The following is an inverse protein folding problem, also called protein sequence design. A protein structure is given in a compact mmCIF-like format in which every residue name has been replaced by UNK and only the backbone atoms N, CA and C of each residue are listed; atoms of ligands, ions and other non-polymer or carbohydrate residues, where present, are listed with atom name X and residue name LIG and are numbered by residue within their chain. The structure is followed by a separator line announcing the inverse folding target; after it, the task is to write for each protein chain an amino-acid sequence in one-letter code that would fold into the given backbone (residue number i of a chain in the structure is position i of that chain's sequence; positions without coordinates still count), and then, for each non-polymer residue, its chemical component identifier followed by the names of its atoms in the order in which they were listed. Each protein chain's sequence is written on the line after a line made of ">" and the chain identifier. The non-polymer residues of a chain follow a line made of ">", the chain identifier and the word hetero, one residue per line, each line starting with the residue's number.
data_IF_090371393473
#
_entry.id   IF_090371393473
#
_cell.length_a   1.000
_cell.length_b   1.000
_cell.length_c   1.000
_cell.angle_alpha   90.00
_cell.angle_beta   90.00
_cell.angle_gamma   90.00
#
_symmetry.space_group_name_H-M   'P 1'
#
loop_
_entity.id
_entity.type
_entity.pdbx_description
1 polymer ?
#
# COMPACT_ATOMS: atom_id res chain seq x y z
N UNK A 1 -31.94 -8.55 17.57
CA UNK A 1 -29.97 -8.84 17.28
C UNK A 1 -30.42 -7.34 16.90
N UNK A 2 -29.40 -6.46 17.56
CA UNK A 2 -29.28 -5.27 17.29
C UNK A 2 -27.25 -4.88 16.28
N UNK A 3 -27.49 -5.45 14.97
CA UNK A 3 -26.53 -4.98 13.92
C UNK A 3 -26.20 -3.51 14.01
N UNK A 4 -24.69 -3.34 14.75
CA UNK A 4 -24.38 -1.75 14.66
C UNK A 4 -23.33 -1.99 13.34
N UNK A 5 -23.26 -1.28 12.28
CA UNK A 5 -22.86 -0.50 11.07
C UNK A 5 -20.94 -0.43 11.78
N UNK A 6 -20.32 -1.33 11.35
CA UNK A 6 -18.94 -1.18 11.88
C UNK A 6 -18.11 -0.24 10.54
N UNK A 7 -17.65 0.89 10.47
CA UNK A 7 -17.10 1.87 9.91
C UNK A 7 -15.03 1.72 9.95
N UNK A 8 -15.22 0.86 8.75
CA UNK A 8 -13.43 0.14 8.82
C UNK A 8 -12.79 1.73 7.79
N UNK A 9 -12.06 2.94 8.09
CA UNK A 9 -11.90 3.26 7.77
C UNK A 9 -9.72 2.95 7.87
N UNK A 10 -8.98 2.46 6.45
CA UNK A 10 -8.04 2.39 7.04
C UNK A 10 -6.84 3.34 6.15
N UNK A 11 -6.23 4.03 7.28
CA UNK A 11 -5.40 5.40 6.67
C UNK A 11 -4.03 4.65 6.86
N UNK A 12 -3.05 4.15 5.90
CA UNK A 12 -1.82 4.03 5.65
C UNK A 12 -1.00 5.73 5.74
N UNK A 13 -0.55 5.64 6.82
CA UNK A 13 0.60 6.88 6.63
C UNK A 13 1.90 6.03 6.30
N UNK A 14 2.28 6.26 4.92
CA UNK A 14 3.98 5.90 4.68
C UNK A 14 4.89 7.53 5.10
N UNK A 15 5.16 6.71 5.88
CA UNK A 15 6.36 7.82 6.58
C UNK A 15 7.88 6.96 5.55
N UNK A 16 7.72 7.19 4.61
CA UNK A 16 8.68 7.19 3.97
C UNK A 16 10.65 7.21 4.46
N UNK A 17 11.04 6.12 5.19
CA UNK A 17 11.97 6.64 5.41
C UNK A 17 12.78 6.32 4.55
N UNK A 18 13.52 7.03 3.23
CA UNK A 18 13.89 6.65 2.01
C UNK A 18 15.64 5.64 2.64
N UNK A 19 15.72 4.71 3.00
CA UNK A 19 17.17 4.40 2.89
C UNK A 19 17.63 3.77 1.90
N UNK A 20 18.60 4.89 0.71
CA UNK A 20 19.00 5.11 -0.45
C UNK A 20 20.50 3.89 0.27
N UNK A 21 20.72 2.95 0.13
CA UNK A 21 22.40 2.46 -0.35
C UNK A 21 22.77 2.80 -1.37
N UNK A 22 23.91 3.71 -1.57
CA UNK A 22 24.46 3.43 -3.12
C UNK A 22 25.93 3.17 -3.16
N UNK A 23 25.95 2.02 -3.89
CA UNK A 23 27.74 1.97 -4.19
C UNK A 23 28.16 2.82 -4.31
N UNK A 24 29.53 2.42 -4.24
CA UNK A 24 30.80 3.30 -4.35
C UNK A 24 30.56 4.87 -5.32
N UNK A 25 31.01 6.01 -4.20
CA UNK A 25 30.47 7.71 -4.79
C UNK A 25 31.40 7.79 -5.90
N UNK A 26 31.61 8.59 -6.70
CA UNK A 26 31.44 9.73 -7.36
C UNK A 26 30.45 10.77 -6.91
N UNK A 27 31.34 12.00 -6.05
CA UNK A 27 30.50 13.21 -5.81
C UNK A 27 30.26 13.91 -7.43
N UNK A 28 28.85 13.51 -7.67
CA UNK A 28 28.20 14.54 -8.17
C UNK A 28 26.79 14.16 -7.13
N UNK A 29 26.10 15.36 -7.10
CA UNK A 29 24.69 15.98 -6.22
C UNK A 29 24.00 14.72 -6.84
N UNK A 30 23.54 13.24 -5.83
CA UNK A 30 22.47 12.46 -6.43
C UNK A 30 21.71 12.63 -6.04
N UNK A 31 20.82 13.11 -7.47
CA UNK A 31 19.32 13.60 -7.43
C UNK A 31 18.82 11.66 -6.60
N UNK A 32 18.00 12.10 -6.26
CA UNK A 32 17.28 11.08 -5.31
C UNK A 32 16.10 10.82 -6.37
N UNK A 33 15.43 9.48 -6.24
CA UNK A 33 14.07 8.84 -6.74
C UNK A 33 13.29 9.83 -5.31
N UNK A 34 12.02 10.50 -5.83
CA UNK A 34 10.86 10.82 -5.00
C UNK A 34 9.97 9.92 -5.01
N UNK A 35 9.13 9.88 -4.02
CA UNK A 35 7.97 9.06 -3.49
C UNK A 35 7.07 9.59 -2.77
N UNK A 36 6.02 9.71 -3.70
CA UNK A 36 5.03 10.74 -3.37
C UNK A 36 3.71 9.53 -3.07
N UNK A 37 3.30 9.24 -1.90
CA UNK A 37 1.89 9.09 -1.88
C UNK A 37 0.68 9.91 -2.27
N UNK A 38 0.26 9.34 -3.32
CA UNK A 38 -1.13 10.38 -3.78
C UNK A 38 -2.54 9.79 -3.31
N UNK A 39 -2.11 8.46 -2.69
CA UNK A 39 -3.63 8.02 -2.19
C UNK A 39 -3.40 6.52 -1.45
N UNK A 40 -3.84 6.56 -0.35
CA UNK A 40 -3.26 5.35 0.99
C UNK A 40 -4.69 4.41 0.33
N UNK A 41 -3.73 3.24 0.70
CA UNK A 41 -5.17 1.83 0.98
C UNK A 41 -6.14 2.31 1.54
N UNK A 42 -7.39 1.92 0.59
CA UNK A 42 -8.79 1.89 1.38
C UNK A 42 -9.83 0.95 0.85
N UNK A 43 -9.99 0.08 1.74
CA UNK A 43 -10.84 -1.14 1.79
C UNK A 43 -12.81 -1.09 1.72
N UNK A 44 -12.97 0.54 1.46
CA UNK A 44 -13.74 0.89 1.66
C UNK A 44 -15.28 0.77 3.11
N UNK A 45 -16.14 0.82 3.09
CA UNK A 45 -17.11 0.39 4.36
C UNK A 45 -17.36 -0.77 4.22
N UNK A 46 -17.35 -1.88 5.14
CA UNK A 46 -17.69 -2.85 5.39
C UNK A 46 -18.32 -3.07 6.55
N UNK A 47 -19.24 -3.90 7.17
CA UNK A 47 -19.79 -4.56 8.23
C UNK A 47 -19.63 -6.10 8.19
N UNK A 48 -18.63 -6.71 9.36
CA UNK A 48 -17.92 -8.39 9.58
C UNK A 48 -18.97 -8.71 10.75
N UNK A 49 -19.34 -10.05 10.52
CA UNK A 49 -20.62 -10.41 11.33
C UNK A 49 -19.67 -11.79 11.41
N UNK A 50 -19.09 -11.75 12.78
CA UNK A 50 -17.92 -13.44 12.91
C UNK A 50 -16.68 -12.82 13.56
N UNK A 51 -15.40 -13.92 13.78
CA UNK A 51 -14.61 -13.47 14.39
C UNK A 51 -13.38 -13.80 13.65
N UNK A 52 -13.61 -13.61 11.79
CA UNK A 52 -12.87 -13.38 11.19
C UNK A 52 -13.09 -12.84 9.99
N UNK A 53 -12.69 -12.44 9.39
CA UNK A 53 -12.64 -12.01 7.69
C UNK A 53 -11.84 -11.49 7.48
N UNK A 54 -11.85 -11.51 5.58
CA UNK A 54 -10.67 -11.39 4.97
C UNK A 54 -11.36 -10.14 3.75
N UNK A 55 -10.51 -9.22 2.91
CA UNK A 55 -11.04 -7.53 1.83
C UNK A 55 -9.39 -7.96 1.16
N UNK A 56 -9.07 -8.39 0.34
CA UNK A 56 -8.24 -8.56 -0.91
C UNK A 56 -8.58 -7.09 -1.91
N UNK A 57 -7.50 -6.75 -1.82
CA UNK A 57 -7.50 -5.37 -3.13
C UNK A 57 -6.37 -5.72 -3.77
N UNK A 58 -6.69 -7.01 -5.09
CA UNK A 58 -5.97 -6.80 -6.42
C UNK A 58 -6.00 -5.49 -7.10
N UNK A 59 -5.17 -5.83 -7.89
CA UNK A 59 -4.52 -4.40 -8.73
C UNK A 59 -4.16 -4.85 -10.15
N UNK A 60 -4.58 -4.52 -11.01
CA UNK A 60 -4.25 -4.90 -12.61
C UNK A 60 -3.08 -4.57 -12.93
N UNK A 61 -2.90 -4.99 -14.79
CA UNK A 61 -1.56 -3.97 -15.07
C UNK A 61 -2.14 -3.08 -15.46
N UNK A 62 -2.89 -2.32 -15.19
CA UNK A 62 -3.91 -0.97 -16.11
C UNK A 62 -4.06 -0.42 -14.72
N UNK A 63 -3.98 -0.84 -13.25
CA UNK A 63 -3.96 0.20 -11.95
C UNK A 63 -5.54 -0.50 -11.56
N UNK A 64 -6.64 -1.24 -12.32
CA UNK A 64 -7.78 -1.21 -12.14
C UNK A 64 -8.14 -1.70 -10.67
N UNK A 65 -8.54 -1.23 -9.63
CA UNK A 65 -8.65 -2.19 -8.46
C UNK A 65 -9.91 -2.78 -8.39
N UNK A 66 -9.59 -4.44 -8.12
CA UNK A 66 -11.10 -5.21 -7.44
C UNK A 66 -11.19 -5.50 -5.90
N UNK A 67 -11.98 -5.59 -5.74
CA UNK A 67 -12.01 -6.00 -4.08
C UNK A 67 -12.93 -7.40 -4.00
N UNK A 68 -12.26 -8.54 -3.27
CA UNK A 68 -12.61 -9.65 -3.01
C UNK A 68 -12.62 -10.05 -1.46
N UNK A 69 -13.71 -10.45 -1.16
CA UNK A 69 -13.66 -10.68 0.45
C UNK A 69 -14.23 -12.12 0.42
N UNK A 70 -14.16 -13.02 1.72
CA UNK A 70 -14.01 -14.05 2.20
C UNK A 70 -14.27 -13.79 3.73
N UNK A 71 -14.94 -14.81 4.18
CA UNK A 71 -15.56 -14.86 5.97
C UNK A 71 -17.41 -14.11 5.22
N UNK A 72 -17.88 -13.52 6.56
CA UNK A 72 -19.28 -12.96 6.74
C UNK A 72 -18.68 -11.55 6.79
N UNK A 73 -18.73 -10.71 5.44
CA UNK A 73 -18.93 -9.96 4.79
C UNK A 73 -19.95 -8.70 4.46
N UNK A 74 -20.38 -7.40 5.03
CA UNK A 74 -21.16 -6.83 4.09
C UNK A 74 -20.51 -5.86 3.62
N UNK A 75 -20.54 -5.50 2.55
CA UNK A 75 -19.77 -4.35 1.85
C UNK A 75 -21.27 -3.16 1.71
N UNK A 76 -20.70 -2.31 2.40
CA UNK A 76 -21.88 -1.07 2.18
C UNK A 76 -21.76 0.06 1.00
N UNK A 77 -20.83 -0.14 0.88
CA UNK A 77 -20.26 1.09 -0.52
C UNK A 77 -19.51 0.14 -1.48
N UNK A 78 -18.87 0.90 -2.46
CA UNK A 78 -18.19 0.83 -3.67
C UNK A 78 -16.84 1.80 -3.30
N UNK A 79 -16.75 2.47 -2.78
CA UNK A 79 -15.47 3.30 -2.45
C UNK A 79 -14.28 2.82 -1.88
N UNK A 80 -13.49 2.07 -2.70
CA UNK A 80 -12.34 1.19 -2.30
C UNK A 80 -11.35 1.14 -3.54
N UNK A 81 -10.16 1.60 -2.88
CA UNK A 81 -9.40 2.00 -3.95
C UNK A 81 -7.81 1.43 -3.28
N UNK A 82 -6.84 1.24 -4.25
CA UNK A 82 -5.67 0.50 -3.88
C UNK A 82 -4.75 1.50 -3.27
N UNK A 83 -3.81 1.42 -2.89
CA UNK A 83 -2.79 2.65 -2.58
C UNK A 83 -2.03 3.22 -4.01
N UNK A 84 -1.70 4.40 -3.71
CA UNK A 84 -1.05 5.06 -5.09
C UNK A 84 0.11 5.95 -4.74
N UNK A 85 1.59 5.67 -5.34
CA UNK A 85 2.28 6.31 -5.30
C UNK A 85 3.38 6.40 -6.56
N UNK A 86 3.62 7.66 -6.22
CA UNK A 86 4.18 8.37 -7.84
C UNK A 86 5.31 8.35 -7.44
N UNK A 87 6.15 7.78 -8.22
CA UNK A 87 7.18 7.88 -8.72
C UNK A 87 8.12 8.75 -9.78
N UNK A 88 8.94 9.78 -8.83
CA UNK A 88 9.53 10.96 -9.84
C UNK A 88 11.72 10.98 -9.63
N UNK A 89 12.02 11.13 -10.71
CA UNK A 89 13.29 11.12 -11.06
C UNK A 89 13.68 12.44 -11.57
N UNK A 90 14.39 13.65 -11.03
CA UNK A 90 15.25 14.83 -11.27
C UNK A 90 16.11 14.52 -12.27
N UNK A 91 16.86 13.60 -11.68
CA UNK A 91 18.36 13.32 -13.04
C UNK A 91 17.75 13.28 -14.23
N UNK A 92 19.06 13.26 -15.14
CA UNK A 92 19.03 13.59 -16.68
C UNK A 92 19.14 11.72 -17.11
N UNK A 93 19.70 11.38 -16.46
CA UNK A 93 19.53 9.40 -16.58
C UNK A 93 18.31 8.84 -16.21
N UNK A 94 17.88 7.96 -16.82
CA UNK A 94 16.96 7.01 -16.63
C UNK A 94 17.38 6.14 -15.11
N UNK A 95 16.36 6.02 -14.16
CA UNK A 95 16.66 5.04 -12.63
C UNK A 95 15.69 3.71 -13.31
N UNK A 96 16.75 2.56 -13.52
CA UNK A 96 15.97 0.84 -13.63
C UNK A 96 15.55 1.04 -11.84
N UNK A 97 14.24 0.53 -11.81
CA UNK A 97 13.82 0.31 -10.53
C UNK A 97 14.11 -1.35 -10.63
N UNK A 98 15.06 -2.15 -10.25
CA UNK A 98 15.03 -3.54 -10.21
C UNK A 98 14.64 -4.18 -9.15
N UNK A 99 14.30 -3.86 -8.04
CA UNK A 99 13.07 -4.74 -7.16
C UNK A 99 12.11 -3.51 -6.45
N UNK A 100 11.21 -3.96 -5.62
CA UNK A 100 9.99 -3.52 -4.86
C UNK A 100 10.00 -4.63 -4.22
N UNK A 101 10.23 -3.55 -2.57
CA UNK A 101 10.15 -4.66 -1.21
C UNK A 101 9.13 -4.03 -0.12
N UNK A 102 8.11 -5.15 0.09
CA UNK A 102 6.96 -4.77 0.94
C UNK A 102 7.71 -5.50 2.34
N UNK A 103 7.43 -5.43 3.36
CA UNK A 103 6.99 -5.98 4.59
C UNK A 103 5.86 -7.41 4.46
N UNK A 104 5.82 -8.47 4.93
CA UNK A 104 5.44 -9.80 4.62
C UNK A 104 3.60 -9.29 5.60
N UNK A 105 3.68 -8.72 6.50
CA UNK A 105 2.88 -8.40 7.57
C UNK A 105 2.66 -6.92 8.12
N UNK A 106 2.00 -5.81 8.01
CA UNK A 106 1.80 -4.89 8.51
C UNK A 106 0.62 -4.96 9.87
N UNK A 107 0.75 -4.61 10.89
CA UNK A 107 -0.13 -4.88 11.75
C UNK A 107 -0.96 -3.09 11.82
N UNK A 108 -2.12 -2.79 11.88
CA UNK A 108 -2.76 -2.15 11.81
C UNK A 108 -3.41 -1.83 13.34
N UNK A 109 -3.02 -0.43 13.77
CA UNK A 109 -3.76 0.03 15.25
C UNK A 109 -5.07 0.61 14.94
N UNK A 110 -6.22 0.15 15.69
CA UNK A 110 -7.09 0.57 15.52
C UNK A 110 -7.41 2.11 16.65
N UNK A 111 -8.37 3.36 15.62
CA UNK A 111 -8.53 4.03 16.82
C UNK A 111 -9.59 4.07 17.51
N UNK A 112 -9.92 3.50 18.83
CA UNK A 112 -10.95 3.27 19.65
C UNK A 112 -10.42 2.62 20.59
N UNK A 113 -11.85 2.39 21.70
CA UNK A 113 -11.62 1.21 22.84
C UNK A 113 -12.43 0.16 21.80
N UNK A 114 -10.89 -0.88 22.39
CA UNK A 114 -11.34 -2.53 21.46
C UNK A 114 -11.15 -3.10 20.17
N UNK A 115 -10.12 -2.51 20.01
CA UNK A 115 -9.40 -3.05 18.50
C UNK A 115 -9.18 -4.21 18.80
N UNK A 116 -9.80 -5.18 17.78
CA UNK A 116 -9.68 -6.07 17.08
C UNK A 116 -8.27 -5.99 15.98
N UNK A 117 -7.78 -7.05 16.05
CA UNK A 117 -6.08 -7.45 14.97
C UNK A 117 -6.83 -7.43 13.96
N UNK A 118 -6.16 -6.10 13.56
CA UNK A 118 -5.96 -6.05 11.81
C UNK A 118 -4.75 -6.39 11.27
N UNK A 119 -4.21 -6.30 10.32
CA UNK A 119 -3.34 -7.30 9.85
C UNK A 119 -3.24 -6.96 8.26
N UNK A 120 -2.41 -6.11 7.16
CA UNK A 120 -2.37 -6.07 6.14
C UNK A 120 -0.99 -6.78 5.50
N UNK A 121 -1.50 -7.50 4.28
CA UNK A 121 -0.70 -8.88 3.99
C UNK A 121 -0.59 -9.46 2.42
N UNK A 122 0.37 -9.90 1.84
CA UNK A 122 0.26 -10.04 0.30
C UNK A 122 0.11 -9.00 -0.08
N UNK A 123 0.98 -7.97 -0.08
CA UNK A 123 1.04 -6.40 -0.80
C UNK A 123 1.96 -7.12 -2.47
N UNK A 124 1.24 -6.18 -2.82
CA UNK A 124 1.44 -6.54 -4.27
C UNK A 124 1.59 -5.36 -4.88
N UNK A 125 2.69 -5.07 -5.82
CA UNK A 125 2.56 -4.30 -6.88
C UNK A 125 2.01 -4.31 -8.19
N UNK A 126 1.55 -3.36 -8.99
CA UNK A 126 0.72 -3.45 -9.99
C UNK A 126 1.96 -3.99 -11.40
N UNK A 127 3.27 -3.06 -11.21
CA UNK A 127 4.33 -3.18 -12.15
C UNK A 127 5.08 -4.18 -11.64
N UNK A 128 5.63 -5.22 -12.09
CA UNK A 128 6.83 -6.12 -11.65
C UNK A 128 8.17 -5.44 -12.25
N UNK A 129 9.27 -5.61 -11.09
CA UNK A 129 10.67 -5.01 -11.57
C UNK A 129 11.06 -6.21 -12.80
N UNK A 130 11.84 -5.37 -13.61
CA UNK A 130 12.47 -4.26 -13.51
C UNK A 130 11.21 -3.28 -14.37
N UNK A 131 11.28 -2.35 -14.12
CA UNK A 131 10.83 -0.97 -15.01
C UNK A 131 11.61 0.37 -14.89
N UNK A 132 11.15 1.50 -15.98
CA UNK A 132 11.78 2.62 -15.67
C UNK A 132 11.54 3.92 -15.00
N UNK A 133 12.31 4.89 -14.25
CA UNK A 133 11.87 6.27 -14.25
C UNK A 133 12.31 7.33 -14.56
N UNK A 134 12.28 8.27 -15.00
CA UNK A 134 12.83 9.43 -15.60
C UNK A 134 12.01 10.23 -15.65
N UNK A 135 12.75 11.51 -15.74
CA UNK A 135 12.24 13.14 -15.72
C UNK A 135 11.12 13.15 -16.53
N UNK A 136 11.19 12.51 -17.85
CA UNK A 136 10.34 12.86 -18.93
C UNK A 136 9.38 11.55 -18.88
N UNK A 137 9.38 10.51 -17.57
CA UNK A 137 8.63 9.63 -17.72
C UNK A 137 8.27 8.61 -16.20
N UNK A 138 7.69 9.66 -15.66
CA UNK A 138 7.58 9.68 -13.94
C UNK A 138 6.67 8.44 -13.96
N UNK A 139 6.26 7.56 -12.74
CA UNK A 139 5.79 6.29 -13.02
C UNK A 139 4.96 6.50 -11.82
N UNK A 140 3.71 5.86 -11.75
CA UNK A 140 2.26 5.75 -11.03
C UNK A 140 2.12 3.96 -11.08
N UNK A 141 2.51 4.28 -9.29
CA UNK A 141 2.32 2.37 -9.28
C UNK A 141 1.04 2.27 -7.99
N UNK A 142 0.75 0.84 -8.28
CA UNK A 142 -0.33 1.08 -7.21
C UNK A 142 0.24 -0.50 -6.57
N UNK A 143 -0.59 -0.04 -4.88
CA UNK A 143 -0.29 -1.84 -4.20
C UNK A 143 -1.65 -2.08 -3.97
N UNK A 144 -1.69 -3.11 -3.94
CA UNK A 144 -2.55 -4.28 -3.57
C UNK A 144 -2.49 -4.65 -2.22
N UNK A 145 -3.32 -5.69 -1.69
CA UNK A 145 -2.83 -6.39 -0.30
C UNK A 145 -4.05 -6.76 0.21
N UNK A 146 -4.26 -7.73 1.29
CA UNK A 146 -4.99 -8.14 1.98
C UNK A 146 -5.37 -8.04 3.41
N UNK A 147 -6.22 -7.03 3.90
CA UNK A 147 -6.30 -6.81 4.95
C UNK A 147 -7.17 -8.40 5.93
N UNK A 148 -6.37 -8.93 6.98
CA UNK A 148 -7.44 -9.71 7.75
C UNK A 148 -7.48 -9.04 8.57
N UNK A 149 -8.99 -9.27 9.33
CA UNK A 149 -9.50 -8.96 10.61
C UNK A 149 -9.61 -9.92 11.28
N UNK A 150 -9.25 -10.02 13.25
CA UNK A 150 -9.58 -10.92 13.32
C UNK A 150 -10.29 -10.37 15.18
N UNK A 151 -11.32 -11.16 15.52
CA UNK A 151 -12.07 -10.62 16.77
C UNK A 151 -12.48 -9.21 16.21
N UNK A 152 -13.51 -9.58 15.20
CA UNK A 152 -14.27 -8.68 14.37
C UNK A 152 -15.01 -8.54 14.72
N UNK A 153 -15.79 -8.95 15.89
CA UNK A 153 -17.19 -9.03 16.57
C UNK A 153 -16.74 -7.66 17.85
N UNK A 154 -15.80 -7.58 17.99
CA UNK A 154 -15.35 -6.39 18.96
C UNK A 154 -15.49 -5.10 17.89
N UNK A 155 -14.86 -5.44 16.86
CA UNK A 155 -15.21 -4.09 16.09
C UNK A 155 -16.37 -3.20 16.54
N UNK A 156 -15.92 -1.98 16.94
CA UNK A 156 -17.41 -1.12 16.79
C UNK A 156 -16.59 0.60 16.36
N UNK A 157 -17.50 0.57 14.63
CA UNK A 157 -16.91 1.91 14.28
C UNK A 157 -15.55 2.48 14.36
N UNK A 158 -14.51 1.66 14.49
CA UNK A 158 -12.69 1.70 14.12
C UNK A 158 -12.27 2.34 12.80
N UNK A 159 -11.52 3.54 13.14
CA UNK A 159 -10.64 3.45 11.89
C UNK A 159 -9.52 2.88 12.22
N UNK A 160 -8.78 2.32 11.36
CA UNK A 160 -7.39 1.48 11.57
C UNK A 160 -6.02 2.70 10.77
N UNK A 161 -5.27 2.02 11.31
CA UNK A 161 -4.05 3.56 10.76
C UNK A 161 -2.93 2.64 10.81
N UNK A 162 -2.15 2.15 10.17
CA UNK A 162 -0.62 1.67 9.93
C UNK A 162 0.11 2.27 8.93
N UNK A 163 1.52 2.13 9.47
CA UNK A 163 2.65 2.62 8.45
C UNK A 163 3.15 1.42 7.63
N UNK A 164 3.12 1.68 6.82
CA UNK A 164 3.95 1.05 5.23
C UNK A 164 5.21 1.30 5.11
N UNK A 165 6.48 0.64 5.03
CA UNK A 165 7.69 0.77 4.79
C UNK A 165 8.09 -0.16 3.59
N UNK A 166 8.27 0.83 2.66
CA UNK A 166 8.56 0.09 1.16
C UNK A 166 10.03 0.61 0.39
N UNK A 167 10.80 -0.50 -0.05
CA UNK A 167 12.07 -0.24 -0.22
C UNK A 167 12.08 -0.18 -1.55
N UNK A 168 12.80 0.57 -2.60
CA UNK A 168 13.16 0.28 -3.37
C UNK A 168 14.61 0.23 -3.81
N UNK A 169 14.79 -0.87 -4.64
CA UNK A 169 16.12 -0.82 -5.29
C UNK A 169 16.62 -0.81 -6.77
N UNK A 170 17.17 -0.04 -6.88
CA UNK A 170 17.50 0.73 -8.12
C UNK A 170 18.74 1.13 -8.98
N UNK A 171 19.53 1.33 -9.82
CA UNK A 171 20.09 1.35 -10.60
C UNK A 171 20.21 2.48 -11.95
N UNK A 172 21.25 3.31 -12.11
CA UNK A 172 21.64 3.79 -13.10
C UNK A 172 21.49 3.51 -14.17
N UNK A 173 20.17 3.57 -15.50
CA UNK A 173 20.73 2.94 -16.75
C UNK A 173 21.91 3.47 -17.73
N UNK A 174 22.94 3.00 -17.84
CA UNK A 174 24.01 3.55 -18.36
C UNK A 174 23.74 3.52 -19.57
N UNK A 175 24.13 4.89 -20.48
CA UNK A 175 23.55 5.70 -21.99
C UNK A 175 24.06 4.82 -22.74
N UNK A 176 23.47 4.20 -22.96
CA UNK A 176 23.87 3.28 -24.86
C UNK A 176 24.76 4.28 -25.88
#
# INVERSE_FOLDING_TARGET
>A
MNYKPVFLFILLFASSVLSAQSGPSVQNETKELRVTMVRSFHIGNVIVQGSQAQITLLVDRTGMTTRQTSGNIITLDQDFHAAELYLEYDGENTLVITNCIAPSNVPLLGIGSQAGDVTLSDITFHLEPPFEVSKSHPVTLYLGGTATLTGADRFQGNNFNGSLQISFIYENAEPL
#
